data_IF_234588502750
#
_entry.id   IF_234588502750
#
_cell.length_a   1.000
_cell.length_b   1.000
_cell.length_c   1.000
_cell.angle_alpha   90.00
_cell.angle_beta   90.00
_cell.angle_gamma   90.00
#
_symmetry.space_group_name_H-M   'P 1'
#
loop_
_entity.id
_entity.type
_entity.pdbx_description
1 polymer ?
#
# COMPACT_ATOMS: atom_id res chain seq x y z
N UNK A 1 31.48 34.07 -40.84
CA UNK A 1 30.99 33.74 -40.21
C UNK A 1 29.39 33.35 -40.31
N UNK A 2 29.26 32.43 -39.49
CA UNK A 2 28.55 31.49 -39.41
C UNK A 2 27.38 31.28 -38.10
N UNK A 3 26.27 31.86 -38.09
CA UNK A 3 25.33 32.16 -36.93
C UNK A 3 24.41 30.46 -36.26
N UNK A 4 24.69 30.19 -35.61
CA UNK A 4 24.26 29.46 -35.01
C UNK A 4 22.76 29.51 -34.21
N UNK A 5 21.48 29.13 -34.81
CA UNK A 5 20.43 29.49 -34.48
C UNK A 5 20.32 28.34 -33.30
N UNK A 6 20.53 28.69 -31.62
CA UNK A 6 20.36 27.02 -30.84
C UNK A 6 18.59 27.44 -30.67
N UNK A 7 17.84 26.47 -31.15
CA UNK A 7 16.60 26.17 -30.80
C UNK A 7 16.45 25.90 -29.37
N UNK A 8 15.73 26.76 -28.62
CA UNK A 8 15.37 26.25 -27.44
C UNK A 8 13.64 25.32 -27.34
N UNK A 9 13.62 24.38 -27.56
CA UNK A 9 12.58 23.41 -26.68
C UNK A 9 12.87 24.19 -25.80
N UNK A 10 11.45 24.70 -25.35
CA UNK A 10 10.29 24.69 -24.09
C UNK A 10 9.80 23.70 -23.93
N UNK A 11 10.26 22.79 -23.14
CA UNK A 11 9.27 22.03 -22.46
C UNK A 11 8.57 22.37 -21.82
N UNK A 12 7.34 22.58 -22.07
CA UNK A 12 6.38 22.87 -21.16
C UNK A 12 6.23 21.75 -20.43
N UNK A 13 6.64 21.42 -18.77
CA UNK A 13 5.67 20.55 -18.46
C UNK A 13 4.45 21.08 -18.10
N UNK A 14 3.35 19.92 -18.57
CA UNK A 14 1.95 20.39 -18.42
C UNK A 14 1.91 19.82 -17.16
N UNK A 15 1.01 20.44 -16.42
CA UNK A 15 0.73 20.18 -15.01
C UNK A 15 0.17 19.04 -14.97
N UNK A 16 0.09 17.59 -13.94
CA UNK A 16 -0.08 16.34 -14.16
C UNK A 16 -1.32 16.55 -13.62
N UNK A 17 -2.83 16.38 -14.44
CA UNK A 17 -4.00 16.92 -13.81
C UNK A 17 -3.91 15.84 -12.45
N UNK A 18 -4.12 15.89 -11.42
CA UNK A 18 -4.72 15.18 -10.64
C UNK A 18 -5.82 14.10 -11.03
N UNK A 19 -5.72 12.77 -11.66
CA UNK A 19 -6.37 11.92 -12.20
C UNK A 19 -7.78 11.76 -10.88
N UNK A 20 -8.69 11.65 -11.34
CA UNK A 20 -9.74 10.86 -10.22
C UNK A 20 -9.75 9.80 -10.30
N UNK A 21 -9.03 10.05 -8.94
CA UNK A 21 -8.79 8.33 -8.89
C UNK A 21 -9.85 7.66 -7.59
N UNK A 22 -10.35 6.65 -8.46
CA UNK A 22 -11.57 6.20 -8.22
C UNK A 22 -10.67 5.12 -7.27
N UNK A 23 -11.32 4.63 -6.08
CA UNK A 23 -10.86 3.39 -5.10
C UNK A 23 -11.43 2.15 -5.87
N UNK A 24 -10.28 1.14 -6.00
CA UNK A 24 -10.61 0.06 -6.88
C UNK A 24 -11.41 -0.98 -6.10
N UNK A 25 -12.13 -1.99 -6.71
CA UNK A 25 -13.10 -2.50 -6.47
C UNK A 25 -12.19 -3.83 -5.70
N UNK A 26 -12.99 -4.18 -4.59
CA UNK A 26 -12.19 -5.49 -3.99
C UNK A 26 -12.14 -7.00 -4.52
N UNK A 27 -11.15 -7.30 -4.55
CA UNK A 27 -10.76 -8.46 -5.01
C UNK A 27 -11.16 -9.58 -4.23
N UNK A 28 -12.16 -10.82 -4.89
CA UNK A 28 -12.33 -11.98 -4.28
C UNK A 28 -11.53 -12.44 -3.34
N UNK A 29 -10.31 -12.48 -3.22
CA UNK A 29 -9.23 -13.12 -2.57
C UNK A 29 -9.19 -12.14 -0.73
N UNK A 30 -10.15 -11.36 -1.18
CA UNK A 30 -9.87 -10.35 0.33
C UNK A 30 -11.40 -10.92 0.96
N UNK A 31 -11.98 -11.60 0.32
CA UNK A 31 -13.09 -12.07 1.11
C UNK A 31 -12.96 -13.18 2.39
N UNK A 32 -13.37 -12.91 3.16
CA UNK A 32 -13.33 -13.25 4.51
C UNK A 32 -12.70 -12.34 5.76
N UNK A 33 -11.96 -11.09 5.09
CA UNK A 33 -11.53 -9.90 6.19
C UNK A 33 -12.60 -9.24 6.47
N UNK A 34 -12.78 -8.67 8.22
CA UNK A 34 -13.73 -8.41 8.84
C UNK A 34 -12.86 -7.01 9.21
N UNK A 35 -13.25 -5.91 8.79
CA UNK A 35 -13.06 -4.43 9.15
C UNK A 35 -13.33 -4.01 10.77
N UNK A 36 -12.96 -3.92 11.60
CA UNK A 36 -13.25 -3.99 13.06
C UNK A 36 -12.67 -2.47 13.49
N UNK A 37 -13.45 -1.70 14.28
CA UNK A 37 -12.92 -0.34 14.89
C UNK A 37 -13.15 -0.57 16.72
N UNK A 38 -12.26 -0.83 17.11
CA UNK A 38 -12.01 -0.49 18.49
C UNK A 38 -11.53 0.67 19.13
N UNK A 39 -12.42 1.05 20.28
CA UNK A 39 -12.11 2.58 20.95
C UNK A 39 -10.66 3.01 21.25
N UNK A 40 -9.98 2.18 21.73
CA UNK A 40 -9.05 2.06 22.30
C UNK A 40 -7.78 1.58 21.62
N UNK A 41 -7.80 0.77 20.40
CA UNK A 41 -6.79 0.20 19.77
C UNK A 41 -6.98 0.64 17.90
N UNK A 42 -7.61 1.43 18.04
CA UNK A 42 -8.19 1.60 16.41
C UNK A 42 -8.84 0.65 15.44
N UNK A 43 -8.76 0.74 14.26
CA UNK A 43 -9.20 -0.07 12.88
C UNK A 43 -8.33 -1.44 13.21
N UNK A 44 -8.60 -2.79 13.46
CA UNK A 44 -7.79 -3.94 12.73
C UNK A 44 -9.21 -4.62 11.99
N UNK A 45 -8.30 -5.28 10.76
CA UNK A 45 -9.07 -6.55 9.97
C UNK A 45 -8.42 -7.80 11.05
N UNK A 46 -9.77 -8.66 10.85
CA UNK A 46 -9.65 -10.05 11.60
C UNK A 46 -9.93 -11.00 9.94
N UNK A 47 -9.55 -12.39 10.30
CA UNK A 47 -9.65 -13.54 9.09
C UNK A 47 -10.27 -14.79 9.96
N UNK A 48 -11.30 -15.19 9.97
CA UNK A 48 -11.70 -16.39 11.18
C UNK A 48 -10.67 -17.72 10.61
N UNK A 49 -10.56 -17.86 9.47
CA UNK A 49 -10.63 -19.27 8.72
C UNK A 49 -9.05 -19.15 9.08
N UNK A 50 -8.35 -18.43 8.75
CA UNK A 50 -7.03 -17.99 8.95
C UNK A 50 -6.53 -17.80 10.68
N UNK A 51 -7.29 -17.41 11.05
CA UNK A 51 -7.32 -16.91 12.77
C UNK A 51 -6.30 -15.59 13.18
N UNK A 52 -6.49 -14.90 12.05
CA UNK A 52 -5.63 -13.69 11.95
C UNK A 52 -6.55 -12.54 12.68
N UNK A 53 -5.34 -11.42 13.54
CA UNK A 53 -6.24 -10.25 13.63
C UNK A 53 -5.01 -9.21 13.58
N UNK A 54 -4.83 -8.43 12.45
CA UNK A 54 -4.02 -7.18 12.76
C UNK A 54 -4.53 -5.60 12.93
N UNK A 55 -3.47 -5.39 13.84
CA UNK A 55 -3.86 -3.91 14.00
C UNK A 55 -3.64 -2.99 12.63
N UNK A 56 -4.70 -1.88 12.10
CA UNK A 56 -4.33 -0.93 10.77
C UNK A 56 -3.41 -0.44 10.86
N UNK A 57 -2.71 0.64 10.17
CA UNK A 57 -2.56 1.55 10.02
C UNK A 57 -3.82 2.57 8.91
N UNK A 58 -3.87 3.49 9.44
CA UNK A 58 -5.66 4.16 8.96
C UNK A 58 -4.69 5.80 8.72
N UNK A 59 -4.95 6.24 7.35
CA UNK A 59 -4.61 7.70 7.39
C UNK A 59 -5.78 8.73 7.42
N UNK A 60 -6.96 8.25 7.35
CA UNK A 60 -8.05 9.25 7.82
C UNK A 60 -8.88 8.36 8.42
N UNK A 61 -9.88 9.14 9.44
CA UNK A 61 -11.08 8.44 10.13
C UNK A 61 -11.98 7.73 9.24
N UNK A 62 -11.66 7.11 8.03
CA UNK A 62 -12.78 6.07 7.95
C UNK A 62 -12.53 4.85 7.83
N UNK A 63 -13.83 4.09 7.36
CA UNK A 63 -13.49 2.98 7.50
C UNK A 63 -12.38 1.87 6.42
N UNK A 64 -11.45 1.42 6.91
CA UNK A 64 -10.54 0.67 5.83
C UNK A 64 -11.73 -0.53 5.00
N UNK A 65 -11.52 -0.48 3.99
CA UNK A 65 -11.61 -1.50 3.26
C UNK A 65 -10.82 -2.44 2.42
N UNK A 66 -10.71 -3.68 3.11
CA UNK A 66 -10.03 -5.60 2.25
C UNK A 66 -9.50 -4.73 1.26
N UNK A 67 -9.45 -4.79 0.37
CA UNK A 67 -9.00 -4.38 -1.07
C UNK A 67 -8.44 -5.86 -1.82
N UNK A 68 -7.38 -6.52 -1.42
CA UNK A 68 -6.84 -7.94 -1.94
C UNK A 68 -6.07 -8.53 -0.51
N UNK A 69 -5.73 -9.83 -1.28
CA UNK A 69 -5.24 -10.73 -0.25
C UNK A 69 -4.01 -11.99 -1.21
N UNK A 70 -2.79 -11.83 -0.55
CA UNK A 70 -2.10 -12.80 -1.01
C UNK A 70 -1.15 -13.12 -0.12
N UNK A 71 -0.39 -14.62 -0.82
CA UNK A 71 0.67 -14.94 0.21
C UNK A 71 1.63 -15.54 -1.02
N UNK A 72 2.86 -14.96 -0.43
CA UNK A 72 3.77 -15.24 -2.12
C UNK A 72 4.08 -16.23 -1.68
N UNK A 73 4.06 -17.33 -2.60
CA UNK A 73 5.25 -18.94 -2.81
C UNK A 73 6.45 -18.75 -2.31
N UNK A 74 7.19 -17.63 -2.88
CA UNK A 74 8.59 -17.41 -3.15
C UNK A 74 8.98 -17.16 -1.97
N UNK A 75 8.16 -16.80 -0.66
CA UNK A 75 8.13 -16.55 1.10
C UNK A 75 7.90 -17.73 1.40
N UNK A 76 7.08 -19.29 0.91
CA UNK A 76 7.36 -20.03 2.25
C UNK A 76 6.35 -19.94 2.81
N UNK A 77 5.22 -19.35 2.09
CA UNK A 77 3.97 -19.03 3.14
C UNK A 77 3.94 -18.78 3.95
N UNK A 78 4.99 -17.95 4.35
CA UNK A 78 5.77 -17.49 6.11
C UNK A 78 4.87 -15.76 5.92
N UNK A 79 4.81 -15.43 4.79
CA UNK A 79 4.33 -14.09 4.92
C UNK A 79 2.83 -13.87 4.11
N UNK A 80 2.11 -13.08 4.69
CA UNK A 80 1.00 -12.93 4.06
C UNK A 80 0.94 -11.16 3.92
N UNK A 81 0.29 -10.79 2.67
CA UNK A 81 0.06 -9.69 2.54
C UNK A 81 -1.78 -8.69 2.03
N UNK A 82 -1.71 -8.01 3.32
CA UNK A 82 -3.14 -7.61 3.31
C UNK A 82 -3.30 -6.32 2.52
N UNK A 83 -3.81 -5.95 1.24
CA UNK A 83 -4.00 -4.33 0.64
C UNK A 83 -5.19 -4.03 1.16
N UNK A 84 -5.14 -2.46 1.36
CA UNK A 84 -6.32 -2.48 2.23
C UNK A 84 -6.57 -1.04 2.14
N UNK A 85 -7.82 -0.21 1.97
CA UNK A 85 -7.86 1.24 1.70
C UNK A 85 -7.27 2.04 2.90
N UNK A 86 -6.84 2.75 3.10
CA UNK A 86 -6.20 3.24 4.61
C UNK A 86 -7.02 4.92 4.34
N UNK A 87 -7.65 5.38 3.42
CA UNK A 87 -8.26 6.81 3.60
C UNK A 87 -7.33 7.66 2.61
N UNK A 88 -8.38 9.06 2.34
CA UNK A 88 -8.31 10.08 1.81
C UNK A 88 -7.61 11.65 3.06
N UNK A 89 -6.75 11.59 3.07
CA UNK A 89 -6.01 12.59 4.15
C UNK A 89 -6.46 14.05 3.20
N UNK A 90 -8.06 14.59 3.27
CA UNK A 90 -8.27 16.00 2.87
C UNK A 90 -7.51 17.09 2.81
N UNK A 91 -7.09 17.84 2.28
CA UNK A 91 -6.65 19.15 2.72
C UNK A 91 -6.53 19.47 1.08
N UNK A 92 -6.02 19.42 0.15
CA UNK A 92 -6.42 19.75 -0.83
C UNK A 92 -6.71 19.20 -2.58
N UNK A 93 -6.33 17.82 -2.59
CA UNK A 93 -6.48 16.64 -3.79
C UNK A 93 -6.93 15.46 -2.63
N UNK A 94 -7.78 14.84 -3.17
CA UNK A 94 -8.44 13.73 -2.24
C UNK A 94 -7.28 12.28 -2.65
N UNK A 95 -6.42 12.61 -2.33
CA UNK A 95 -5.40 11.44 -2.43
C UNK A 95 -5.86 9.82 -1.44
N UNK A 96 -6.43 9.15 -2.58
CA UNK A 96 -6.94 7.66 -2.29
C UNK A 96 -5.32 7.05 -1.56
N UNK A 97 -5.27 6.84 -0.76
CA UNK A 97 -4.26 5.83 0.41
C UNK A 97 -4.60 4.53 0.16
N UNK A 98 -3.86 3.60 -0.42
CA UNK A 98 -3.99 2.18 0.08
C UNK A 98 -2.41 1.88 0.95
N UNK A 99 -3.08 0.61 1.57
CA UNK A 99 -1.48 0.29 2.16
C UNK A 99 -1.55 -1.28 1.84
N UNK A 100 -0.52 -2.03 2.08
CA UNK A 100 -0.31 -3.22 2.34
C UNK A 100 0.18 -3.66 3.77
N UNK A 101 -0.67 -4.45 4.72
CA UNK A 101 0.29 -4.72 5.47
C UNK A 101 0.28 -6.15 5.07
N UNK A 102 2.18 -6.01 5.70
CA UNK A 102 3.06 -7.23 5.38
C UNK A 102 3.43 -8.06 6.58
N UNK A 103 2.36 -9.07 7.21
CA UNK A 103 1.91 -9.69 7.87
C UNK A 103 2.68 -11.05 8.07
N UNK A 104 3.53 -11.24 9.14
CA UNK A 104 3.83 -12.94 9.57
C UNK A 104 2.75 -13.69 10.16
N UNK A 105 2.88 -14.82 9.03
CA UNK A 105 1.63 -15.81 9.33
C UNK A 105 1.98 -16.45 10.76
N UNK A 106 2.63 -16.56 10.91
CA UNK A 106 3.34 -17.66 12.38
C UNK A 106 2.62 -17.23 13.59
N UNK A 107 3.35 -16.25 14.15
CA UNK A 107 3.29 -14.46 15.01
C UNK A 107 1.66 -13.92 14.64
N UNK A 108 1.37 -13.70 13.84
CA UNK A 108 -0.11 -12.85 13.46
C UNK A 108 0.56 -11.53 13.46
N UNK A 109 2.14 -10.89 13.72
CA UNK A 109 2.15 -9.30 13.50
C UNK A 109 2.31 -8.98 12.39
N UNK A 110 1.83 -7.66 12.34
CA UNK A 110 1.99 -7.01 11.00
C UNK A 110 4.04 -6.56 11.17
N UNK A 111 4.89 -6.96 10.24
CA UNK A 111 5.78 -6.28 9.88
C UNK A 111 6.00 -5.24 10.14
N UNK A 112 5.29 -4.85 8.47
CA UNK A 112 4.95 -3.16 8.35
C UNK A 112 4.22 -2.68 7.62
N UNK A 113 3.11 -1.43 7.37
CA UNK A 113 2.47 -1.53 6.64
C UNK A 113 2.40 -0.06 5.23
N UNK A 114 3.50 -0.66 4.91
CA UNK A 114 3.76 0.69 3.63
C UNK A 114 2.72 1.34 3.00
N UNK A 115 3.02 2.19 2.44
CA UNK A 115 1.77 2.47 0.89
C UNK A 115 2.13 1.76 -0.33
N UNK A 116 0.70 0.93 -0.78
CA UNK A 116 1.40 0.28 -1.70
C UNK A 116 0.77 1.50 -2.34
N UNK A 117 0.22 2.33 -2.91
CA UNK A 117 -0.30 3.19 -3.98
C UNK A 117 -0.65 4.59 -2.97
N UNK A 118 -0.24 5.52 -3.92
CA UNK A 118 -0.84 7.09 -3.26
C UNK A 118 -1.26 8.01 -4.67
N UNK A 119 -2.51 8.43 -5.08
CA UNK A 119 -3.67 8.31 -5.83
C UNK A 119 -2.95 7.76 -7.34
N UNK A 120 -3.36 6.64 -7.12
CA UNK A 120 -3.49 5.36 -8.00
C UNK A 120 -1.89 5.13 -8.65
N UNK A 121 -1.22 5.83 -8.12
CA UNK A 121 0.40 5.59 -8.31
C UNK A 121 1.09 4.98 -7.55
N UNK A 122 1.47 3.09 -8.31
CA UNK A 122 1.49 2.18 -7.63
C UNK A 122 3.04 2.20 -7.00
N UNK A 123 3.31 2.02 -5.71
CA UNK A 123 4.49 1.73 -5.42
C UNK A 123 5.54 1.00 -5.98
N UNK A 124 6.75 0.52 -6.17
CA UNK A 124 8.14 -0.13 -6.62
C UNK A 124 8.03 -0.68 -5.40
N UNK A 125 8.28 -2.18 -5.51
CA UNK A 125 8.13 -3.28 -4.68
C UNK A 125 9.20 -4.03 -5.23
N UNK A 126 10.54 -4.25 -4.47
CA UNK A 126 12.19 -5.43 -4.56
C UNK A 126 11.80 -6.61 -3.73
N UNK A 127 11.38 -7.74 -4.09
CA UNK A 127 11.69 -8.72 -3.13
C UNK A 127 12.72 -9.11 -3.29
N UNK A 128 13.56 -9.66 -1.80
CA UNK A 128 14.61 -10.44 -1.65
C UNK A 128 14.65 -11.92 -0.58
N UNK A 129 15.53 -12.67 -0.71
CA UNK A 129 14.87 -13.29 0.47
C UNK A 129 14.57 -13.12 1.89
N UNK A 130 15.12 -12.47 2.43
CA UNK A 130 15.15 -12.13 3.76
C UNK A 130 15.01 -10.34 4.19
N UNK A 131 14.19 -9.88 2.86
CA UNK A 131 13.36 -8.30 3.10
C UNK A 131 13.03 -8.13 1.80
N UNK A 132 12.03 -7.27 2.38
CA UNK A 132 11.04 -6.18 0.93
C UNK A 132 12.12 -4.83 0.79
N UNK A 133 11.95 -4.25 -0.04
CA UNK A 133 12.15 -2.77 0.23
C UNK A 133 10.80 -2.22 -1.54
N UNK A 134 10.46 -1.16 -0.29
CA UNK A 134 9.26 -0.65 -0.91
C UNK A 134 9.67 1.25 -1.00
N UNK A 135 9.82 1.32 -2.33
CA UNK A 135 9.61 2.83 -2.79
C UNK A 135 8.44 3.84 -3.73
N UNK A 136 7.73 4.51 -2.89
CA UNK A 136 6.89 5.10 -3.17
C UNK A 136 7.19 6.68 -3.91
N UNK A 137 8.38 6.64 -4.22
CA UNK A 137 8.95 7.72 -4.89
C UNK A 137 9.18 9.04 -3.86
N UNK A 138 8.76 9.19 -2.47
CA UNK A 138 9.00 10.10 -1.60
C UNK A 138 9.67 9.93 -0.38
N UNK A 139 10.23 8.64 -0.39
CA UNK A 139 11.02 7.47 0.06
C UNK A 139 10.87 6.06 0.42
N UNK A 140 12.23 5.64 0.45
CA UNK A 140 12.18 3.97 1.06
C UNK A 140 12.15 3.01 2.31
N UNK A 141 10.99 2.24 2.71
CA UNK A 141 10.43 1.73 3.15
C UNK A 141 11.24 0.00 3.06
N UNK A 142 12.03 0.08 4.37
CA UNK A 142 13.18 -1.49 4.05
C UNK A 142 11.80 -2.61 4.99
N UNK A 143 11.74 -3.29 4.86
CA UNK A 143 10.91 -4.72 5.98
C UNK A 143 12.10 -5.74 5.57
N UNK A 144 12.24 -6.03 6.91
CA UNK A 144 13.07 -7.45 7.44
C UNK A 144 12.06 -8.82 7.34
N UNK A 145 12.13 -9.70 6.60
CA UNK A 145 11.31 -10.83 6.09
C UNK A 145 11.79 -12.05 7.34
N UNK A 146 10.90 -12.47 8.36
CA UNK A 146 11.25 -13.90 8.80
C UNK A 146 11.83 -14.77 7.48
N UNK A 147 12.61 -15.52 8.49
CA UNK A 147 13.72 -16.92 7.20
C UNK A 147 12.88 -17.72 6.95
N UNK A 148 12.50 -18.02 5.63
CA UNK A 148 11.60 -18.98 4.81
C UNK A 148 12.19 -20.40 5.54
#
# INVERSE_FOLDING_TARGET
>A
MKTAIALLCLLAAAPAAAQDCTLPVANPRADGWVMEQSPDDGWSASHEVLSLTVLLTVDAPVTPLALDWYVPPELGSRVGLLRYFSGEPGTYELTVLERTAVIDLESGLILAAPISSANCVPTVWTWYEDRLEVDDGHGGVVVELPAG
#
